data_IF_762337129784
#
_entry.id   IF_762337129784
#
_cell.length_a   1.000
_cell.length_b   1.000
_cell.length_c   1.000
_cell.angle_alpha   90.00
_cell.angle_beta   90.00
_cell.angle_gamma   90.00
#
_symmetry.space_group_name_H-M   'P 1'
#
loop_
_entity.id
_entity.type
_entity.pdbx_description
1 polymer ?
2 polymer ?
3 polymer ?
4 non-polymer ?
5 non-polymer ?
6 water ?
#
loop_
_entity_poly.entity_id
_entity_poly.type
_entity_poly.pdbx_seq_one_letter_code
_entity_poly.pdbx_strand_id
2 'polydeoxyribonucleotide' '(DA)(DG)(DC)(DG)(DT)(DG)(DG)(DG)(5FC)(DG)(DT)' ?
3 'polydeoxyribonucleotide' '(DT)(DA)(5FC)(DG)(DC)(DC)(DC)(DA)(DC)(DG)(DC)' ?
#
# COMPACT_ATOMS: atom_id res chain seq x y z
N UNK A 5 -16.82 -12.49 13.48
CA UNK A 5 -15.81 -11.44 13.46
C UNK A 5 -16.34 -10.15 14.09
N UNK A 6 -15.79 -9.79 15.23
CA UNK A 6 -16.19 -8.57 15.92
C UNK A 6 -15.24 -7.42 15.62
N UNK A 7 -15.80 -6.23 15.47
CA UNK A 7 -15.03 -5.05 15.11
C UNK A 7 -15.31 -3.91 16.09
N UNK A 8 -14.59 -3.90 17.22
CA UNK A 8 -14.86 -2.97 18.32
C UNK A 8 -14.28 -1.57 18.13
N UNK A 9 -13.41 -1.39 17.14
CA UNK A 9 -12.77 -0.10 16.94
C UNK A 9 -13.49 0.70 15.86
N UNK A 10 -14.36 1.60 16.30
CA UNK A 10 -15.26 2.32 15.39
C UNK A 10 -14.77 3.72 15.05
N UNK A 11 -14.91 4.08 13.78
CA UNK A 11 -14.63 5.46 13.38
C UNK A 11 -15.83 6.34 13.67
N UNK A 12 -15.59 7.47 14.35
CA UNK A 12 -16.63 8.42 14.72
C UNK A 12 -16.56 9.74 13.95
N UNK A 13 -15.74 9.79 12.90
CA UNK A 13 -15.65 11.01 12.09
C UNK A 13 -16.99 11.26 11.39
N UNK A 14 -17.27 12.53 11.05
CA UNK A 14 -18.56 12.89 10.48
C UNK A 14 -18.91 12.02 9.26
N UNK A 15 -20.13 11.46 9.31
CA UNK A 15 -20.70 10.66 8.22
C UNK A 15 -19.97 9.34 7.96
N UNK A 16 -19.01 8.98 8.82
CA UNK A 16 -18.30 7.72 8.67
C UNK A 16 -18.81 6.69 9.67
N UNK A 17 -18.96 5.45 9.22
CA UNK A 17 -19.42 4.38 10.10
C UNK A 17 -18.49 3.18 10.06
N UNK A 18 -17.28 3.37 9.57
CA UNK A 18 -16.37 2.24 9.45
C UNK A 18 -16.00 1.71 10.82
N UNK A 19 -15.86 0.39 10.92
CA UNK A 19 -15.38 -0.23 12.15
C UNK A 19 -14.37 -1.31 11.80
N UNK A 20 -13.50 -1.61 12.77
CA UNK A 20 -12.34 -2.46 12.54
C UNK A 20 -12.06 -3.38 13.71
N UNK A 21 -11.34 -4.46 13.42
CA UNK A 21 -10.99 -5.47 14.42
C UNK A 21 -9.77 -5.06 15.24
N UNK A 22 -9.01 -4.11 14.73
CA UNK A 22 -7.75 -3.73 15.35
C UNK A 22 -7.65 -2.22 15.50
N UNK A 23 -6.99 -1.76 16.55
CA UNK A 23 -6.85 -0.34 16.79
C UNK A 23 -5.89 0.31 15.79
N UNK A 24 -4.83 -0.41 15.39
CA UNK A 24 -3.90 0.20 14.44
C UNK A 24 -4.58 0.37 13.08
N UNK A 25 -5.48 -0.55 12.76
CA UNK A 25 -6.26 -0.50 11.52
C UNK A 25 -7.20 0.72 11.51
N UNK A 26 -7.83 0.98 12.63
CA UNK A 26 -8.66 2.18 12.76
C UNK A 26 -7.81 3.44 12.60
N UNK A 27 -6.68 3.48 13.30
CA UNK A 27 -5.83 4.68 13.26
C UNK A 27 -5.34 4.92 11.84
N UNK A 28 -4.98 3.85 11.15
CA UNK A 28 -4.53 3.92 9.77
C UNK A 28 -5.64 4.52 8.86
N UNK A 29 -6.85 3.98 9.00
CA UNK A 29 -8.03 4.48 8.31
C UNK A 29 -8.27 5.98 8.55
N UNK A 30 -8.13 6.40 9.80
CA UNK A 30 -8.47 7.78 10.15
C UNK A 30 -7.55 8.79 9.48
N UNK A 31 -6.37 8.36 9.06
CA UNK A 31 -5.47 9.28 8.39
C UNK A 31 -6.06 9.73 7.03
N UNK A 32 -7.00 8.96 6.50
CA UNK A 32 -7.67 9.39 5.26
C UNK A 32 -8.56 10.61 5.53
N UNK A 33 -9.03 10.76 6.77
CA UNK A 33 -9.85 11.90 7.17
C UNK A 33 -9.01 13.13 7.50
N UNK A 34 -7.91 12.91 8.21
CA UNK A 34 -7.08 14.00 8.72
C UNK A 34 -6.00 14.49 7.75
N UNK A 35 -5.66 13.67 6.76
CA UNK A 35 -4.61 14.00 5.81
C UNK A 35 -3.21 13.89 6.36
N UNK A 36 -3.09 13.31 7.55
CA UNK A 36 -1.79 13.14 8.20
C UNK A 36 -0.91 12.15 7.44
N UNK A 37 0.35 12.53 7.23
CA UNK A 37 1.28 11.69 6.48
C UNK A 37 2.61 11.60 7.23
N UNK A 38 2.71 10.63 8.15
CA UNK A 38 3.82 10.57 9.09
C UNK A 38 5.13 10.08 8.51
N UNK A 39 5.12 9.55 7.29
CA UNK A 39 6.29 8.83 6.77
C UNK A 39 6.88 9.49 5.54
N UNK A 40 8.15 9.90 5.65
CA UNK A 40 8.77 10.68 4.60
C UNK A 40 9.88 9.94 3.88
N UNK A 41 9.87 9.99 2.56
CA UNK A 41 10.95 9.43 1.74
C UNK A 41 12.24 10.23 1.92
N UNK A 42 13.34 9.56 2.24
CA UNK A 42 14.60 10.24 2.49
C UNK A 42 15.32 10.62 1.19
N UNK A 43 14.79 10.13 0.08
CA UNK A 43 15.38 10.42 -1.23
C UNK A 43 14.72 11.66 -1.87
N UNK A 44 13.39 11.66 -1.94
CA UNK A 44 12.72 12.76 -2.64
C UNK A 44 11.87 13.64 -1.73
N UNK A 45 11.81 13.29 -0.44
CA UNK A 45 11.13 14.07 0.60
C UNK A 45 9.60 14.09 0.50
N UNK A 46 9.02 13.29 -0.38
CA UNK A 46 7.58 13.12 -0.42
C UNK A 46 7.11 12.43 0.86
N UNK A 47 5.94 12.82 1.37
CA UNK A 47 5.39 12.22 2.59
C UNK A 47 4.21 11.30 2.28
N UNK A 48 4.02 10.29 3.13
CA UNK A 48 3.03 9.23 2.91
C UNK A 48 2.25 8.89 4.17
N UNK A 49 1.00 8.47 3.98
CA UNK A 49 0.13 8.08 5.09
C UNK A 49 0.53 6.75 5.74
N UNK A 50 1.23 5.88 5.00
CA UNK A 50 1.48 4.53 5.45
C UNK A 50 2.93 4.09 5.21
N UNK A 51 3.49 3.40 6.20
CA UNK A 51 4.90 2.99 6.10
C UNK A 51 5.09 1.93 5.01
N UNK A 52 4.11 1.04 4.83
CA UNK A 52 4.27 0.00 3.81
C UNK A 52 4.24 0.65 2.43
N UNK A 53 3.42 1.69 2.26
CA UNK A 53 3.36 2.41 0.99
C UNK A 53 4.61 3.26 0.74
N UNK A 54 5.21 3.79 1.81
CA UNK A 54 6.50 4.44 1.65
C UNK A 54 7.53 3.41 1.17
N UNK A 55 7.47 2.21 1.75
CA UNK A 55 8.46 1.18 1.41
C UNK A 55 8.42 0.82 -0.07
N UNK A 56 7.23 0.60 -0.62
CA UNK A 56 7.17 0.28 -2.05
C UNK A 56 7.49 1.52 -2.90
N UNK A 57 7.08 2.70 -2.42
CA UNK A 57 7.46 3.94 -3.13
C UNK A 57 8.96 4.05 -3.31
N UNK A 58 9.75 3.68 -2.32
CA UNK A 58 11.19 3.90 -2.41
C UNK A 58 11.80 3.07 -3.53
N UNK A 59 11.16 1.97 -3.91
CA UNK A 59 11.64 1.17 -5.03
C UNK A 59 11.62 1.94 -6.34
N UNK A 60 10.80 2.98 -6.41
CA UNK A 60 10.78 3.79 -7.63
C UNK A 60 12.17 4.40 -7.86
N UNK A 61 12.91 4.65 -6.78
CA UNK A 61 14.20 5.31 -6.91
C UNK A 61 15.33 4.37 -7.32
N UNK A 62 15.15 3.08 -7.06
CA UNK A 62 16.21 2.11 -7.36
C UNK A 62 15.91 1.24 -8.58
N UNK A 63 14.65 1.19 -8.98
CA UNK A 63 14.25 0.29 -10.04
C UNK A 63 14.21 -1.16 -9.61
N UNK A 64 14.26 -1.42 -8.30
CA UNK A 64 14.15 -2.80 -7.81
C UNK A 64 12.78 -3.39 -8.17
N UNK A 65 12.82 -4.54 -8.86
CA UNK A 65 11.60 -5.21 -9.32
C UNK A 65 11.66 -6.67 -8.90
N UNK A 66 11.25 -6.96 -7.67
CA UNK A 66 11.41 -8.31 -7.10
C UNK A 66 10.46 -9.35 -7.65
N UNK A 67 9.48 -8.96 -8.46
CA UNK A 67 8.44 -9.88 -8.91
C UNK A 67 8.55 -10.14 -10.39
N UNK A 68 9.11 -11.29 -10.75
CA UNK A 68 9.36 -11.60 -12.15
C UNK A 68 8.24 -12.41 -12.78
N UNK A 69 7.88 -12.05 -14.02
CA UNK A 69 6.95 -12.86 -14.79
C UNK A 69 7.48 -14.28 -14.98
N UNK A 70 6.60 -15.26 -14.84
CA UNK A 70 7.02 -16.65 -14.98
C UNK A 70 6.72 -17.23 -16.35
N UNK A 71 6.11 -16.42 -17.22
CA UNK A 71 5.74 -16.85 -18.56
C UNK A 71 7.00 -17.14 -19.38
N UNK A 72 7.00 -18.24 -20.13
CA UNK A 72 8.14 -18.61 -20.96
C UNK A 72 8.55 -17.47 -21.88
N UNK A 73 9.85 -17.14 -21.87
CA UNK A 73 10.44 -16.15 -22.76
C UNK A 73 10.07 -14.71 -22.43
N UNK A 74 9.27 -14.50 -21.38
CA UNK A 74 8.96 -13.14 -20.99
C UNK A 74 9.97 -12.61 -19.95
N UNK A 75 10.48 -11.42 -20.18
CA UNK A 75 11.51 -10.85 -19.32
C UNK A 75 10.99 -9.79 -18.36
N UNK A 76 9.67 -9.62 -18.31
CA UNK A 76 9.09 -8.54 -17.53
C UNK A 76 9.19 -8.81 -16.03
N UNK A 77 9.44 -7.77 -15.27
CA UNK A 77 9.44 -7.85 -13.83
C UNK A 77 8.85 -6.57 -13.27
N UNK A 78 8.46 -6.64 -12.00
CA UNK A 78 7.64 -5.61 -11.39
C UNK A 78 8.05 -5.31 -9.95
N UNK A 79 7.79 -4.07 -9.53
CA UNK A 79 8.07 -3.61 -8.18
C UNK A 79 7.15 -4.24 -7.13
N UNK A 80 5.88 -4.46 -7.51
CA UNK A 80 4.89 -4.96 -6.55
C UNK A 80 4.19 -6.21 -7.05
N UNK A 81 3.77 -7.04 -6.10
CA UNK A 81 3.12 -8.28 -6.44
C UNK A 81 1.83 -8.05 -7.25
N UNK A 82 1.10 -6.97 -6.97
CA UNK A 82 -0.16 -6.77 -7.64
C UNK A 82 0.07 -6.40 -9.11
N UNK A 83 1.20 -5.77 -9.42
CA UNK A 83 1.54 -5.54 -10.82
C UNK A 83 1.74 -6.86 -11.55
N UNK A 84 2.39 -7.81 -10.88
CA UNK A 84 2.64 -9.10 -11.49
C UNK A 84 1.32 -9.87 -11.65
N UNK A 85 0.42 -9.75 -10.68
CA UNK A 85 -0.89 -10.40 -10.79
C UNK A 85 -1.61 -9.91 -12.05
N UNK A 86 -1.62 -8.60 -12.24
CA UNK A 86 -2.31 -8.02 -13.39
C UNK A 86 -1.65 -8.52 -14.69
N UNK A 87 -0.34 -8.62 -14.65
CA UNK A 87 0.43 -9.03 -15.81
C UNK A 87 0.20 -10.52 -16.15
N UNK A 88 0.26 -11.39 -15.15
CA UNK A 88 -0.03 -12.78 -15.36
C UNK A 88 -1.46 -12.97 -15.86
N UNK A 89 -2.41 -12.21 -15.30
CA UNK A 89 -3.79 -12.26 -15.77
C UNK A 89 -3.87 -11.95 -17.26
N UNK A 90 -3.08 -10.97 -17.68
CA UNK A 90 -3.07 -10.50 -19.06
C UNK A 90 -2.55 -11.57 -20.01
N UNK A 91 -1.51 -12.30 -19.60
CA UNK A 91 -1.01 -13.42 -20.39
C UNK A 91 -2.13 -14.44 -20.59
N UNK A 92 -3.01 -14.53 -19.59
CA UNK A 92 -4.10 -15.50 -19.52
C UNK A 92 -3.57 -16.92 -19.45
#
# INVERSE_FOLDING_TARGET
GPLGSEKPYQCDFKDCERRFSRSDQLKRHQRRHTGVKPFQCKTCQRKFSRSDHLKTHTRTHTGEKPFSCRWPSCQKKFARSDELVRHHNMHQR
#
